data_IF_011760397479
#
_entry.id   IF_011760397479
#
_cell.length_a   1.000
_cell.length_b   1.000
_cell.length_c   1.000
_cell.angle_alpha   90.00
_cell.angle_beta   90.00
_cell.angle_gamma   90.00
#
_symmetry.space_group_name_H-M   'P 1'
#
loop_
_entity.id
_entity.type
_entity.pdbx_description
1 polymer ?
#
# COMPACT_ATOMS: atom_id res chain seq x y z
N UNK A 1 23.48 -13.97 7.89
CA UNK A 1 23.19 -13.04 8.46
C UNK A 1 21.66 -13.01 8.55
N UNK A 2 20.94 -12.79 9.54
CA UNK A 2 19.29 -12.49 9.28
C UNK A 2 19.46 -11.09 8.85
N UNK A 3 18.33 -11.43 8.24
CA UNK A 3 18.12 -9.65 7.58
C UNK A 3 17.21 -8.95 8.72
N UNK A 4 17.41 -7.86 8.78
CA UNK A 4 16.87 -6.89 9.80
C UNK A 4 14.73 -7.05 9.49
N UNK A 5 13.91 -6.97 10.44
CA UNK A 5 12.64 -6.50 10.02
C UNK A 5 11.93 -5.70 9.05
N UNK A 6 13.12 -4.37 9.12
CA UNK A 6 13.15 -3.07 8.43
C UNK A 6 13.40 -3.86 6.56
N UNK A 7 14.84 -4.36 6.96
CA UNK A 7 15.57 -4.75 5.38
C UNK A 7 14.23 -5.52 4.38
N UNK A 8 13.85 -6.53 5.42
CA UNK A 8 12.87 -7.02 4.34
C UNK A 8 12.05 -6.76 3.99
N UNK A 9 11.02 -5.33 4.44
CA UNK A 9 10.29 -4.69 4.22
C UNK A 9 10.34 -3.81 3.26
N UNK A 10 11.91 -3.03 3.47
CA UNK A 10 12.22 -2.14 2.51
C UNK A 10 12.95 -3.26 1.16
N UNK A 11 12.97 -4.55 1.15
CA UNK A 11 13.57 -5.15 -0.19
C UNK A 11 11.66 -5.53 -0.50
N UNK A 12 10.72 -5.36 -0.47
CA UNK A 12 9.68 -5.91 -0.65
C UNK A 12 8.97 -4.81 -1.29
N UNK A 13 9.10 -3.68 -0.13
CA UNK A 13 8.37 -2.76 -0.75
C UNK A 13 9.25 -1.93 -2.49
N UNK A 14 10.32 -2.37 -2.48
CA UNK A 14 11.12 -1.77 -3.78
C UNK A 14 10.90 -3.19 -4.85
N UNK A 15 10.71 -4.08 -4.66
CA UNK A 15 10.11 -4.89 -5.49
C UNK A 15 8.78 -4.64 -6.30
N UNK A 16 8.01 -4.15 -4.89
CA UNK A 16 6.56 -3.55 -5.73
C UNK A 16 6.52 -2.55 -6.42
N UNK A 17 7.74 -2.22 -6.38
CA UNK A 17 8.03 -0.28 -6.95
C UNK A 17 7.39 0.67 -5.99
N UNK A 18 7.11 0.54 -5.10
CA UNK A 18 6.14 1.13 -4.20
C UNK A 18 7.39 2.39 -2.75
N UNK A 19 6.50 3.62 -3.21
CA UNK A 19 7.45 4.88 -2.19
C UNK A 19 7.48 4.44 -0.94
N UNK A 20 8.23 5.19 -0.05
CA UNK A 20 8.70 4.96 1.31
C UNK A 20 7.18 5.15 2.12
N UNK A 21 5.80 5.51 1.23
CA UNK A 21 4.84 5.90 2.09
C UNK A 21 3.81 5.72 0.85
N UNK A 22 2.92 4.82 1.11
CA UNK A 22 1.98 4.36 -0.11
C UNK A 22 0.78 3.74 0.86
N UNK A 23 -0.42 3.84 0.04
CA UNK A 23 -2.01 3.67 0.32
C UNK A 23 -2.11 2.08 0.12
N UNK A 24 -3.05 1.75 0.70
CA UNK A 24 -3.51 0.09 0.17
C UNK A 24 -3.75 -0.17 -1.06
N UNK A 25 -4.60 0.95 -1.49
CA UNK A 25 -4.98 0.68 -2.88
C UNK A 25 -4.07 0.71 -4.07
N UNK A 26 -2.66 1.55 -3.78
CA UNK A 26 -1.55 1.91 -4.27
C UNK A 26 -0.91 0.50 -4.33
N UNK A 27 -0.64 0.03 -2.84
CA UNK A 27 -0.13 -1.51 -2.60
C UNK A 27 -0.70 -2.52 -3.74
N UNK A 28 -1.68 -2.44 -3.89
CA UNK A 28 -2.80 -3.21 -4.46
C UNK A 28 -2.62 -3.45 -5.94
N UNK A 29 -3.11 -1.85 -6.51
CA UNK A 29 -2.19 -1.25 -7.89
C UNK A 29 -1.08 -1.93 -8.17
N UNK A 30 0.12 -1.25 -8.03
CA UNK A 30 1.12 -2.35 -8.28
C UNK A 30 1.43 -3.42 -8.22
N UNK A 31 0.97 -4.41 -7.50
CA UNK A 31 1.18 -5.54 -6.99
C UNK A 31 0.32 -6.54 -8.82
N UNK A 32 -0.68 -6.04 -8.76
CA UNK A 32 -1.62 -6.45 -10.17
C UNK A 32 -0.73 -5.98 -11.91
N UNK A 33 -0.65 -5.32 -11.67
CA UNK A 33 0.35 -4.14 -12.68
C UNK A 33 1.57 -4.95 -12.96
N UNK A 34 2.49 -5.43 -11.80
CA UNK A 34 3.35 -6.28 -12.12
C UNK A 34 2.95 -7.54 -11.97
N UNK A 35 1.96 -8.33 -11.69
CA UNK A 35 1.98 -9.44 -12.19
C UNK A 35 1.52 -9.20 -13.49
N UNK A 36 0.63 -8.71 -14.03
CA UNK A 36 0.30 -8.64 -15.64
C UNK A 36 1.28 -8.64 -16.80
N UNK A 37 2.50 -7.57 -15.94
CA UNK A 37 3.36 -7.43 -16.74
C UNK A 37 4.33 -8.91 -16.86
N UNK A 38 5.02 -9.96 -15.70
CA UNK A 38 5.64 -10.61 -14.97
C UNK A 38 5.21 -12.28 -15.58
N UNK A 39 3.65 -12.26 -15.75
CA UNK A 39 2.52 -13.40 -15.27
C UNK A 39 3.14 -14.52 -16.68
N UNK A 40 3.25 -14.95 -16.50
CA UNK A 40 4.15 -16.69 -17.13
C UNK A 40 3.42 -16.66 -19.08
N UNK A 41 2.00 -16.44 -18.56
CA UNK A 41 1.38 -17.00 -19.64
C UNK A 41 1.41 -15.60 -20.93
N UNK A 42 1.62 -13.89 -19.89
CA UNK A 42 1.79 -12.57 -20.60
C UNK A 42 3.53 -12.15 -21.02
N UNK A 43 4.21 -12.80 -20.63
CA UNK A 43 5.27 -12.58 -20.35
C UNK A 43 6.42 -12.59 -21.79
N UNK A 44 6.74 -11.78 -22.44
CA UNK A 44 7.83 -11.84 -23.86
C UNK A 44 9.36 -12.04 -23.67
N UNK A 45 9.52 -11.85 -22.04
CA UNK A 45 10.96 -12.44 -21.88
C UNK A 45 11.16 -13.89 -21.34
N UNK A 46 12.31 -14.62 -21.46
CA UNK A 46 12.47 -15.87 -20.72
C UNK A 46 11.75 -17.02 -19.76
N UNK A 47 11.32 -17.87 -19.99
CA UNK A 47 9.89 -18.18 -19.55
C UNK A 47 10.50 -17.91 -17.54
N UNK A 48 11.91 -18.54 -17.38
CA UNK A 48 12.54 -18.83 -16.37
C UNK A 48 12.58 -17.78 -15.26
N UNK A 49 12.88 -16.58 -16.31
CA UNK A 49 12.61 -15.10 -15.96
C UNK A 49 11.56 -14.39 -15.42
N UNK A 50 10.49 -14.85 -16.00
CA UNK A 50 9.34 -14.92 -15.47
C UNK A 50 8.43 -15.18 -14.62
N UNK A 51 9.16 -16.59 -13.94
CA UNK A 51 8.37 -17.43 -13.21
C UNK A 51 9.52 -16.82 -12.19
N UNK A 52 10.45 -16.55 -11.99
CA UNK A 52 11.25 -15.87 -11.03
C UNK A 52 11.00 -14.72 -10.55
N UNK A 53 10.50 -13.40 -11.30
CA UNK A 53 9.91 -12.39 -10.93
C UNK A 53 8.57 -12.65 -10.57
N UNK A 54 7.73 -13.69 -11.18
CA UNK A 54 6.23 -13.73 -10.25
C UNK A 54 6.32 -13.96 -8.88
N UNK A 55 7.27 -15.52 -9.05
CA UNK A 55 7.63 -15.56 -7.33
C UNK A 55 7.58 -14.49 -6.71
N UNK A 56 8.79 -13.53 -6.37
CA UNK A 56 9.45 -12.55 -6.32
C UNK A 56 7.92 -11.46 -5.76
N UNK A 57 7.55 -11.14 -6.67
CA UNK A 57 6.63 -10.00 -6.78
C UNK A 57 5.34 -10.66 -5.60
N UNK A 58 5.13 -11.82 -5.75
CA UNK A 58 4.17 -12.38 -4.81
C UNK A 58 4.56 -12.62 -3.20
N UNK A 59 5.97 -13.33 -2.65
CA UNK A 59 6.38 -12.93 -1.78
C UNK A 59 6.68 -11.58 -1.38
N UNK A 60 7.15 -10.87 -1.89
CA UNK A 60 7.42 -8.73 -1.62
C UNK A 60 5.79 -8.82 -0.94
N UNK A 61 4.30 -8.42 -1.86
CA UNK A 61 3.61 -8.64 -1.54
C UNK A 61 3.14 -9.30 -0.44
N UNK A 62 3.34 -10.71 0.02
CA UNK A 62 2.89 -10.83 1.07
C UNK A 62 3.63 -10.07 2.50
N UNK A 63 4.55 -9.94 2.44
CA UNK A 63 5.50 -9.41 3.12
C UNK A 63 5.12 -7.90 3.64
N UNK A 64 4.28 -7.28 3.12
CA UNK A 64 3.66 -6.15 2.63
C UNK A 64 2.45 -6.12 3.52
N UNK A 65 1.88 -7.19 3.19
CA UNK A 65 0.18 -7.05 3.52
C UNK A 65 0.29 -7.73 4.63
N UNK A 66 1.32 -8.49 5.58
CA UNK A 66 1.66 -8.92 6.77
C UNK A 66 2.01 -7.72 7.48
N UNK A 67 2.62 -7.06 7.24
CA UNK A 67 3.09 -5.65 7.90
C UNK A 67 2.52 -4.83 7.84
N UNK A 68 1.26 -4.54 7.08
CA UNK A 68 0.12 -3.82 7.34
C UNK A 68 -0.98 -3.91 7.97
N UNK A 69 -1.28 -5.33 8.13
CA UNK A 69 -2.63 -6.50 8.89
C UNK A 69 -1.87 -6.20 9.87
N UNK A 70 -0.14 -6.53 10.39
CA UNK A 70 -0.11 -5.98 11.71
C UNK A 70 -0.11 -5.32 12.59
N UNK A 71 -0.67 -4.04 12.26
CA UNK A 71 -0.69 -2.96 12.17
C UNK A 71 -2.31 -2.41 12.82
N UNK A 72 -1.84 -2.25 14.19
CA UNK A 72 -3.54 -1.84 14.96
C UNK A 72 -3.41 -0.61 14.69
N UNK A 73 -5.26 -0.60 14.31
CA UNK A 73 -5.81 1.18 14.05
C UNK A 73 -6.68 1.42 15.30
N UNK A 74 -6.28 2.70 15.65
CA UNK A 74 -6.90 3.19 16.48
C UNK A 74 -8.57 4.16 16.02
N UNK A 75 -9.35 3.95 16.90
CA UNK A 75 -10.48 4.34 16.42
C UNK A 75 -11.03 5.46 17.39
N UNK A 76 -9.86 5.97 18.14
CA UNK A 76 -10.45 7.36 19.08
C UNK A 76 -10.49 8.49 18.56
N UNK A 77 -11.47 9.32 18.84
CA UNK A 77 -11.14 10.69 18.26
C UNK A 77 -10.27 11.63 17.79
N UNK A 78 -9.46 11.51 18.74
CA UNK A 78 -8.22 12.16 18.64
C UNK A 78 -7.47 11.67 17.26
N UNK A 79 -7.18 9.93 17.10
CA UNK A 79 -6.73 9.55 15.75
C UNK A 79 -7.36 9.54 14.83
N UNK A 80 -9.20 9.51 14.69
CA UNK A 80 -9.35 9.80 13.52
C UNK A 80 -9.17 11.31 13.11
N UNK A 81 -9.51 12.35 13.92
CA UNK A 81 -9.07 13.97 13.77
C UNK A 81 -7.67 14.07 12.79
N UNK A 82 -6.91 13.20 13.57
CA UNK A 82 -5.24 13.20 12.50
C UNK A 82 -5.33 13.11 11.21
N UNK A 83 -6.82 12.11 10.81
CA UNK A 83 -6.68 11.38 9.78
C UNK A 83 -7.92 12.49 8.63
N UNK A 84 -8.19 13.25 9.11
CA UNK A 84 -9.26 13.92 8.58
C UNK A 84 -8.89 14.44 7.22
N UNK A 85 -9.61 14.57 6.07
CA UNK A 85 -9.48 15.39 4.51
C UNK A 85 -9.07 17.01 4.96
N UNK A 86 -9.31 17.92 4.89
CA UNK A 86 -8.70 18.79 4.51
C UNK A 86 -10.80 19.49 4.60
N UNK A 87 -11.70 18.55 3.66
CA UNK A 87 -12.82 18.77 3.78
C UNK A 87 -13.72 18.45 4.93
N UNK A 88 -13.38 17.14 5.15
CA UNK A 88 -14.29 16.33 6.45
C UNK A 88 -13.70 17.79 7.54
N UNK A 89 -12.40 18.20 7.85
CA UNK A 89 -12.20 18.91 8.72
C UNK A 89 -12.90 20.27 8.93
N UNK A 90 -13.13 20.80 7.21
CA UNK A 90 -14.00 22.17 7.50
C UNK A 90 -15.30 21.94 7.82
N UNK A 91 -15.74 20.74 7.10
CA UNK A 91 -17.25 20.40 7.47
C UNK A 91 -17.24 20.25 9.12
N UNK A 92 -16.57 19.35 9.65
CA UNK A 92 -16.96 19.25 11.34
C UNK A 92 -16.89 20.80 11.90
N UNK A 93 -16.10 21.38 11.25
CA UNK A 93 -15.57 23.08 12.08
C UNK A 93 -16.65 23.89 11.76
N UNK A 94 -17.19 24.41 10.05
CA UNK A 94 -18.14 25.05 9.67
C UNK A 94 -19.63 24.14 9.12
N UNK A 95 -19.39 23.35 9.34
CA UNK A 95 -20.42 23.05 8.39
C UNK A 95 -21.70 23.05 8.64
N UNK A 96 -22.01 23.06 10.07
CA UNK A 96 -23.17 24.01 11.17
C UNK A 96 -23.13 25.77 11.10
N UNK A 97 -22.85 26.28 9.91
CA UNK A 97 -22.41 27.66 9.79
C UNK A 97 -23.69 27.99 8.97
N UNK A 98 -24.67 28.92 9.54
CA UNK A 98 -25.96 29.59 8.35
C UNK A 98 -25.21 30.42 7.31
N UNK A 99 -23.97 30.60 7.36
CA UNK A 99 -23.58 31.44 6.58
C UNK A 99 -23.58 30.73 4.92
N UNK A 100 -23.25 29.04 5.38
CA UNK A 100 -22.92 28.14 4.32
C UNK A 100 -23.71 26.93 4.20
N UNK A 101 -24.91 26.77 5.22
CA UNK A 101 -25.32 26.11 4.98
C UNK A 101 -26.99 26.27 4.63
N UNK A 102 -26.78 26.07 2.83
CA UNK A 102 -28.17 25.71 2.26
C UNK A 102 -28.12 24.34 1.17
#
# INVERSE_FOLDING_TARGET
>A
MIKSKFERIDNARKILGLPKKATMEQIKRNYKELLLKWHPDKCKEKEDRCKEMTIKIIGAYRTIIEYCNNYEYSFTKEDVNKSLSPDDWWFERFGDDPLWGK
#
